data_IF_142912460931
#
_entry.id   IF_142912460931
#
_cell.length_a   1.000
_cell.length_b   1.000
_cell.length_c   1.000
_cell.angle_alpha   90.00
_cell.angle_beta   90.00
_cell.angle_gamma   90.00
#
_symmetry.space_group_name_H-M   'P 1'
#
loop_
_entity.id
_entity.type
_entity.pdbx_description
1 polymer ?
#
# COMPACT_ATOMS: atom_id res chain seq x y z
N UNK A 1 16.62 22.24 8.68
CA UNK A 1 17.06 21.65 7.45
C UNK A 1 17.23 22.40 6.47
N UNK A 2 18.42 22.82 5.46
CA UNK A 2 18.12 22.66 4.06
C UNK A 2 17.58 22.22 3.30
N UNK A 3 16.06 22.43 2.76
CA UNK A 3 15.62 21.78 2.01
C UNK A 3 16.43 20.87 0.80
N UNK A 4 17.41 21.88 0.38
CA UNK A 4 18.27 21.44 -1.01
C UNK A 4 19.03 20.24 -0.54
N UNK A 5 19.57 20.37 0.69
CA UNK A 5 20.48 19.03 1.79
C UNK A 5 19.49 17.65 1.80
N UNK A 6 18.50 18.00 2.34
CA UNK A 6 17.39 17.01 1.96
C UNK A 6 17.47 16.05 0.85
N UNK A 7 17.21 16.71 -0.20
CA UNK A 7 16.58 16.28 -1.30
C UNK A 7 17.93 15.53 -1.69
N UNK A 8 19.02 16.52 -1.87
CA UNK A 8 19.82 15.80 -2.64
C UNK A 8 20.68 14.22 -1.44
N UNK A 9 20.27 14.23 0.04
CA UNK A 9 20.66 13.39 0.94
C UNK A 9 19.31 11.75 0.39
N UNK A 10 18.25 12.21 0.06
CA UNK A 10 16.91 11.16 -0.82
C UNK A 10 17.03 11.01 -1.88
N UNK A 11 18.00 11.57 -2.64
CA UNK A 11 17.65 11.16 -4.11
C UNK A 11 18.97 9.99 -4.14
N UNK A 12 20.07 10.02 -3.17
CA UNK A 12 21.49 8.97 -2.70
C UNK A 12 20.76 7.81 -2.08
N UNK A 13 19.90 7.58 -1.28
CA UNK A 13 19.06 6.99 -0.67
C UNK A 13 18.27 6.46 -1.30
N UNK A 14 17.52 7.00 -2.13
CA UNK A 14 16.58 5.72 -2.85
C UNK A 14 17.94 5.16 -4.48
N UNK A 15 18.78 5.96 -4.42
CA UNK A 15 19.95 4.70 -5.27
C UNK A 15 20.14 3.67 -4.56
N UNK A 16 20.73 4.10 -3.77
CA UNK A 16 21.11 2.26 -2.64
C UNK A 16 19.95 1.52 -2.13
N UNK A 17 18.45 1.66 -2.01
CA UNK A 17 17.49 1.33 -1.98
C UNK A 17 16.80 0.39 -3.25
N UNK A 18 17.68 0.95 -4.29
CA UNK A 18 17.32 0.29 -5.65
C UNK A 18 17.84 -0.96 -5.44
N UNK A 19 18.92 -1.23 -4.70
CA UNK A 19 19.77 -3.05 -4.32
C UNK A 19 18.63 -3.44 -3.26
N UNK A 20 18.36 -4.56 -4.00
CA UNK A 20 17.25 -5.16 -2.68
C UNK A 20 17.77 -6.00 -1.96
N UNK A 21 19.74 -5.81 -1.42
CA UNK A 21 19.86 -6.64 -0.60
C UNK A 21 19.78 -5.24 0.58
N UNK A 22 19.98 -3.68 -0.21
CA UNK A 22 19.94 -2.72 1.14
C UNK A 22 18.18 -2.38 1.31
N UNK A 23 17.54 -2.84 0.81
CA UNK A 23 16.05 -2.44 0.73
C UNK A 23 15.69 -2.86 1.67
N UNK A 24 15.84 -3.56 2.52
CA UNK A 24 15.16 -4.55 3.89
C UNK A 24 16.18 -3.63 5.07
N UNK A 25 17.37 -2.85 4.55
CA UNK A 25 17.38 -1.72 6.13
C UNK A 25 16.67 -0.27 6.05
N UNK A 26 16.04 -0.40 4.75
CA UNK A 26 14.95 0.66 4.86
C UNK A 26 13.31 0.45 5.69
N UNK A 27 13.54 -0.80 5.08
CA UNK A 27 11.48 -1.30 5.94
C UNK A 27 12.34 -2.88 6.75
N UNK A 28 13.17 -2.20 8.18
CA UNK A 28 12.92 -2.63 9.16
C UNK A 28 12.30 -4.45 9.80
N UNK A 29 10.79 -3.39 9.58
CA UNK A 29 9.63 -4.01 10.19
C UNK A 29 9.40 -5.72 9.00
N UNK A 30 9.95 -5.29 7.51
CA UNK A 30 9.68 -6.43 6.72
C UNK A 30 8.14 -6.31 6.61
N UNK A 31 7.20 -5.26 6.77
CA UNK A 31 5.66 -5.29 6.68
C UNK A 31 5.47 -5.40 5.52
N UNK A 32 5.95 -4.61 4.33
CA UNK A 32 5.65 -4.58 2.90
C UNK A 32 5.60 -6.25 2.55
N UNK A 33 6.46 -7.32 2.67
CA UNK A 33 6.51 -8.36 2.32
C UNK A 33 5.81 -9.40 3.20
N UNK A 34 6.12 -9.15 5.06
CA UNK A 34 5.28 -10.14 5.40
C UNK A 34 3.85 -10.02 5.45
N UNK A 35 3.35 -8.95 5.30
CA UNK A 35 1.72 -8.89 4.95
C UNK A 35 1.00 -8.72 3.90
N UNK A 36 1.93 -8.28 2.69
CA UNK A 36 1.03 -8.28 1.29
C UNK A 36 1.93 -9.13 0.48
N UNK A 37 2.98 -9.47 0.57
CA UNK A 37 3.55 -10.65 -0.55
C UNK A 37 3.33 -12.11 0.02
N UNK A 38 2.92 -12.90 -1.00
CA UNK A 38 2.85 -14.19 -0.45
C UNK A 38 1.83 -14.78 -0.23
N UNK A 39 0.82 -13.43 0.44
CA UNK A 39 -0.28 -13.77 1.09
C UNK A 39 -1.07 -15.11 0.16
N UNK A 40 -1.37 -15.74 0.71
CA UNK A 40 -2.41 -17.13 -0.13
C UNK A 40 -4.02 -16.42 0.02
N UNK A 41 -4.48 -16.92 -1.13
CA UNK A 41 -6.18 -16.31 -1.13
C UNK A 41 -7.17 -17.00 0.10
N UNK A 42 -7.09 -18.14 0.60
CA UNK A 42 -7.31 -18.74 2.06
C UNK A 42 -6.96 -17.66 2.99
N UNK A 43 -5.71 -17.49 3.40
CA UNK A 43 -5.00 -16.19 4.31
C UNK A 43 -6.18 -15.04 4.12
N UNK A 44 -5.75 -14.33 2.81
CA UNK A 44 -7.32 -13.41 2.34
C UNK A 44 -8.51 -13.38 2.95
N UNK A 45 -9.04 -14.57 2.61
CA UNK A 45 -10.37 -14.85 3.11
C UNK A 45 -10.43 -14.99 4.53
N UNK A 46 -9.32 -15.74 5.65
CA UNK A 46 -9.45 -15.92 6.90
C UNK A 46 -9.19 -14.51 7.56
N UNK A 47 -8.62 -13.69 7.06
CA UNK A 47 -8.15 -12.52 7.66
C UNK A 47 -9.88 -11.73 7.35
N UNK A 48 -10.02 -11.46 6.01
CA UNK A 48 -11.04 -10.62 6.07
C UNK A 48 -12.31 -11.54 6.87
N UNK A 49 -12.87 -12.80 6.62
CA UNK A 49 -13.75 -13.04 7.57
C UNK A 49 -13.60 -12.94 9.77
N UNK A 50 -12.71 -12.73 9.41
CA UNK A 50 -12.56 -12.44 11.35
C UNK A 50 -12.41 -9.97 11.08
N UNK A 51 -12.43 -9.80 10.55
CA UNK A 51 -12.70 -8.44 10.32
C UNK A 51 -13.83 -7.70 10.35
N UNK A 52 -13.82 -6.88 11.75
CA UNK A 52 -15.12 -6.01 11.47
C UNK A 52 -16.04 -6.09 10.64
N UNK A 53 -16.81 -5.59 10.49
CA UNK A 53 -17.56 -5.00 9.36
C UNK A 53 -17.14 -3.36 9.36
N UNK A 54 -16.99 -3.02 7.88
CA UNK A 54 -16.90 -1.36 8.20
C UNK A 54 -17.72 -1.12 8.11
N UNK A 55 -17.54 0.89 8.87
CA UNK A 55 -18.56 1.93 9.21
C UNK A 55 -19.55 1.86 7.60
N UNK A 56 -20.55 2.11 7.67
CA UNK A 56 -21.77 3.11 6.60
C UNK A 56 -20.68 3.50 5.88
N UNK A 57 -20.50 3.60 4.48
CA UNK A 57 -19.85 4.31 3.24
C UNK A 57 -17.79 4.47 3.19
N UNK A 58 -17.53 3.35 3.85
CA UNK A 58 -15.99 3.06 4.11
C UNK A 58 -16.11 1.52 4.05
N UNK A 59 -14.83 1.39 3.41
CA UNK A 59 -14.55 -0.14 2.36
C UNK A 59 -13.00 -1.09 3.63
N UNK A 60 -13.47 -1.77 3.67
CA UNK A 60 -12.63 -3.03 4.39
C UNK A 60 -12.04 -3.67 3.41
N UNK A 61 -10.73 -3.99 3.06
CA UNK A 61 -10.07 -4.60 2.17
C UNK A 61 -8.72 -5.32 2.67
N UNK A 62 -8.73 -6.18 2.13
CA UNK A 62 -7.52 -7.03 2.42
C UNK A 62 -6.90 -7.83 1.38
N UNK A 63 -5.35 -6.95 1.07
CA UNK A 63 -4.52 -6.90 -0.58
C UNK A 63 -3.56 -7.63 -0.10
N UNK A 64 -3.12 -8.00 -1.77
CA UNK A 64 -1.96 -8.62 -1.65
C UNK A 64 -0.93 -8.25 -2.96
N UNK A 65 0.49 -8.18 -3.25
CA UNK A 65 1.15 -7.98 -4.21
C UNK A 65 0.96 -9.54 -5.29
N UNK A 66 0.62 -8.70 -7.07
CA UNK A 66 1.07 -9.81 -7.35
C UNK A 66 2.57 -10.11 -8.36
N UNK A 67 3.57 -9.22 -8.23
CA UNK A 67 4.62 -9.38 -8.80
C UNK A 67 5.55 -10.09 -8.17
N UNK A 68 6.76 -10.01 -8.66
CA UNK A 68 7.84 -10.36 -7.95
C UNK A 68 8.25 -9.74 -7.01
N UNK A 69 9.43 -10.00 -5.99
CA UNK A 69 9.96 -8.93 -4.97
C UNK A 69 10.61 -7.92 -5.52
N UNK A 70 11.65 -8.49 -6.71
CA UNK A 70 12.17 -7.46 -7.59
C UNK A 70 11.34 -6.00 -8.31
N UNK A 71 9.92 -6.52 -8.59
CA UNK A 71 8.98 -5.61 -9.30
C UNK A 71 8.54 -5.17 -7.83
N UNK A 72 7.94 -5.52 -7.28
CA UNK A 72 7.73 -4.88 -5.84
C UNK A 72 8.58 -3.15 -4.86
N UNK A 73 9.77 -4.04 -4.96
CA UNK A 73 10.85 -2.44 -4.88
C UNK A 73 11.10 -1.90 -5.85
N UNK A 74 11.11 -2.01 -7.27
CA UNK A 74 10.68 -1.01 -8.07
C UNK A 74 9.45 0.10 -8.42
N UNK A 75 8.18 -0.58 -7.87
CA UNK A 75 7.35 0.00 -7.92
C UNK A 75 7.53 0.82 -6.06
N UNK A 76 8.14 0.55 -5.19
CA UNK A 76 8.13 1.43 -4.09
C UNK A 76 9.15 2.10 -4.30
N UNK A 77 10.19 1.98 -5.12
CA UNK A 77 11.07 3.24 -5.51
C UNK A 77 10.75 4.21 -6.59
N UNK A 78 9.63 3.87 -7.22
CA UNK A 78 9.07 5.02 -8.34
C UNK A 78 8.01 5.71 -7.67
N UNK A 79 7.08 5.45 -6.85
CA UNK A 79 6.41 5.98 -5.71
C UNK A 79 7.06 7.13 -4.64
N UNK A 80 8.06 6.54 -4.49
CA UNK A 80 9.28 7.67 -3.85
C UNK A 80 9.37 8.45 -4.35
N UNK A 81 10.25 8.15 -5.56
CA UNK A 81 10.94 9.41 -6.50
C UNK A 81 9.43 10.42 -7.24
N UNK A 82 8.24 9.99 -7.35
CA UNK A 82 7.15 11.04 -8.09
C UNK A 82 6.84 11.86 -6.86
N UNK A 83 7.06 11.47 -5.53
CA UNK A 83 6.85 12.10 -4.83
C UNK A 83 7.32 12.63 -3.53
N UNK A 84 8.89 12.73 -4.25
CA UNK A 84 10.35 13.57 -3.46
C UNK A 84 9.71 14.91 -2.97
N UNK A 85 9.34 15.74 -3.49
CA UNK A 85 8.89 17.49 -3.24
C UNK A 85 7.78 17.12 -1.75
N UNK A 86 6.97 16.49 -1.86
CA UNK A 86 6.07 15.76 -1.09
C UNK A 86 6.78 15.69 0.62
N UNK A 87 7.49 14.85 0.11
CA UNK A 87 8.36 13.79 0.67
C UNK A 87 9.34 15.22 2.24
N UNK A 88 9.88 15.74 1.23
CA UNK A 88 10.62 16.81 1.67
C UNK A 88 10.20 17.73 2.55
N UNK A 89 8.61 18.39 2.01
CA UNK A 89 7.90 19.27 2.46
C UNK A 89 7.34 18.53 3.85
N UNK A 90 7.01 17.72 4.03
CA UNK A 90 6.80 16.89 5.42
C UNK A 90 7.60 16.71 6.43
N UNK A 91 8.33 15.90 5.81
CA UNK A 91 9.61 16.15 6.88
C UNK A 91 10.19 17.34 7.67
N UNK A 92 10.61 19.00 6.56
CA UNK A 92 10.29 20.10 6.94
C UNK A 92 9.35 20.24 7.91
N UNK A 93 8.19 20.13 8.33
CA UNK A 93 7.12 20.30 8.74
C UNK A 93 6.95 19.68 9.69
N UNK A 94 6.42 17.99 9.80
CA UNK A 94 7.00 17.26 10.71
C UNK A 94 7.94 16.12 10.69
N UNK A 95 8.96 16.39 11.47
CA UNK A 95 10.25 15.38 11.30
C UNK A 95 9.76 13.84 11.45
N UNK A 96 8.91 13.95 13.05
CA UNK A 96 9.00 12.79 13.33
C UNK A 96 7.35 12.34 13.16
N UNK A 97 6.93 12.76 12.14
CA UNK A 97 5.18 12.25 11.66
C UNK A 97 5.10 11.30 10.37
N UNK A 98 4.15 10.36 10.55
CA UNK A 98 4.16 9.59 9.36
C UNK A 98 3.64 10.01 7.96
N UNK A 99 4.01 10.28 6.99
CA UNK A 99 4.02 10.32 5.80
C UNK A 99 3.31 9.32 4.99
N UNK A 100 2.02 9.66 4.55
CA UNK A 100 1.22 8.57 3.39
C UNK A 100 1.56 9.19 2.38
N UNK A 101 1.95 8.54 1.46
CA UNK A 101 1.97 8.84 -0.14
C UNK A 101 1.44 7.67 -0.72
N UNK A 102 1.41 7.99 -2.45
CA UNK A 102 0.59 7.35 -2.97
C UNK A 102 1.23 7.19 -4.82
N UNK A 103 1.42 6.49 -5.47
CA UNK A 103 1.57 6.01 -6.93
C UNK A 103 0.53 5.12 -7.72
N UNK A 104 -0.13 5.99 -8.88
CA UNK A 104 -0.85 4.82 -9.39
C UNK A 104 -0.39 4.33 -10.98
N UNK A 105 -0.63 3.27 -11.18
CA UNK A 105 0.46 2.73 -12.49
C UNK A 105 -0.99 1.99 -13.51
N UNK A 106 -0.46 1.79 -14.57
CA UNK A 106 -1.11 1.65 -15.81
C UNK A 106 -1.73 0.63 -15.78
N UNK A 107 -1.23 -0.64 -14.79
CA UNK A 107 -1.37 -1.87 -14.66
C UNK A 107 -1.57 -2.65 -13.40
N UNK A 108 -2.50 -3.47 -13.06
CA UNK A 108 -2.56 -4.19 -11.94
C UNK A 108 -1.44 -4.34 -11.00
N UNK A 109 -0.91 -3.87 -9.58
CA UNK A 109 -0.04 -4.01 -9.33
C UNK A 109 -0.31 -5.33 -8.25
N UNK A 110 -1.91 -5.37 -7.65
CA UNK A 110 -2.00 -5.92 -6.80
C UNK A 110 -3.68 -6.84 -7.11
N UNK A 111 -3.64 -7.52 -5.96
CA UNK A 111 -5.23 -7.86 -5.86
C UNK A 111 -5.76 -7.68 -4.34
N UNK A 112 -7.27 -7.97 -4.19
CA UNK A 112 -7.33 -8.38 -3.09
C UNK A 112 -9.33 -8.39 -2.66
N UNK A 113 -9.83 -8.54 -1.34
CA UNK A 113 -10.68 -9.59 -1.40
C UNK A 113 -11.78 -8.40 -0.57
N UNK A 114 -12.64 -7.85 -0.81
CA UNK A 114 -13.49 -6.79 -0.12
C UNK A 114 -14.47 -7.45 1.05
N UNK A 115 -14.45 -6.61 2.26
CA UNK A 115 -15.65 -7.04 3.37
C UNK A 115 -16.98 -6.71 2.72
N UNK A 116 -17.97 -7.32 2.77
CA UNK A 116 -19.81 -7.41 2.05
C UNK A 116 -19.53 -7.80 0.79
N UNK A 117 -18.64 -8.16 0.18
CA UNK A 117 -18.65 -8.68 -1.19
C UNK A 117 -18.60 -10.31 -1.05
N UNK A 118 -18.73 -11.06 -2.48
CA UNK A 118 -18.53 -12.15 -3.12
C UNK A 118 -16.90 -12.65 -2.13
N UNK A 119 -16.68 -13.94 -1.59
CA UNK A 119 -15.13 -13.31 -1.10
C UNK A 119 -14.37 -14.23 -2.05
N UNK A 120 -14.90 -15.13 -2.94
CA UNK A 120 -14.44 -15.81 -4.33
C UNK A 120 -14.19 -14.91 -5.52
N UNK A 121 -14.91 -13.48 -5.15
CA UNK A 121 -14.04 -12.31 -6.08
C UNK A 121 -13.15 -11.59 -5.27
N UNK A 122 -11.62 -11.64 -6.06
CA UNK A 122 -10.42 -10.88 -6.03
C UNK A 122 -10.89 -9.47 -7.38
N UNK A 123 -10.17 -8.01 -6.48
CA UNK A 123 -10.46 -6.84 -6.88
C UNK A 123 -8.99 -6.53 -7.19
N UNK A 124 -8.78 -6.67 -8.48
CA UNK A 124 -7.34 -5.52 -9.29
C UNK A 124 -7.09 -4.11 -8.56
N UNK A 125 -5.89 -4.06 -8.13
CA UNK A 125 -5.12 -2.93 -7.36
C UNK A 125 -4.15 -2.31 -8.48
N UNK A 126 -4.45 -0.91 -8.89
CA UNK A 126 -3.38 -0.32 -9.84
C UNK A 126 -2.44 0.70 -8.92
N UNK A 127 -3.08 1.06 -7.53
CA UNK A 127 -2.62 1.92 -6.52
C UNK A 127 -1.42 0.88 -5.62
N UNK A 128 -0.15 2.07 -5.28
CA UNK A 128 0.47 1.41 -4.34
C UNK A 128 -0.02 3.13 -2.84
N UNK A 129 -0.19 2.34 -1.97
CA UNK A 129 0.10 3.56 -0.94
C UNK A 129 1.59 2.96 -0.16
N UNK A 130 2.07 4.34 0.58
CA UNK A 130 3.28 3.84 1.10
C UNK A 130 3.06 4.86 2.16
N UNK A 131 2.98 4.36 3.84
CA UNK A 131 3.79 4.69 4.73
C UNK A 131 5.34 4.81 4.88
N UNK A 132 5.41 6.50 5.28
CA UNK A 132 7.29 6.18 5.67
C UNK A 132 7.36 7.16 6.95
N UNK A 133 8.30 6.89 7.84
CA UNK A 133 8.73 8.32 8.50
C UNK A 133 10.37 8.02 8.46
N UNK A 134 10.49 9.34 9.15
CA UNK A 134 11.91 9.76 9.60
C UNK A 134 12.57 8.46 10.18
N UNK A 135 14.03 8.25 9.45
CA UNK A 135 14.54 7.30 10.25
C UNK A 135 15.42 7.42 11.52
N UNK A 136 15.18 6.42 12.76
CA UNK A 136 15.87 6.16 13.41
C UNK A 136 17.12 5.95 13.71
N UNK A 137 17.47 5.35 12.49
CA UNK A 137 19.10 4.99 12.28
C UNK A 137 20.00 6.02 11.76
N UNK A 138 21.11 6.23 12.25
CA UNK A 138 22.00 7.51 12.11
C UNK A 138 22.38 7.54 10.64
N UNK A 139 22.09 8.53 9.73
CA UNK A 139 22.86 8.45 8.39
C UNK A 139 21.72 7.92 7.19
N UNK A 140 20.53 7.75 8.09
CA UNK A 140 19.19 7.65 7.15
C UNK A 140 18.00 8.75 6.94
N UNK A 141 17.51 8.87 6.28
CA UNK A 141 16.46 9.76 6.49
C UNK A 141 15.30 9.42 6.45
N UNK A 142 14.72 8.35 6.11
CA UNK A 142 13.97 7.38 6.14
C UNK A 142 13.83 5.68 6.38
N UNK A 143 12.43 5.57 6.73
CA UNK A 143 12.32 4.21 6.71
C UNK A 143 10.96 3.69 6.50
N UNK A 144 10.58 3.43 5.71
CA UNK A 144 9.37 2.58 5.23
C UNK A 144 8.46 1.24 6.39
N UNK A 145 6.99 2.28 6.84
CA UNK A 145 6.34 1.72 7.91
C UNK A 145 5.61 0.48 7.16
N UNK A 146 5.10 0.81 6.36
CA UNK A 146 4.27 -0.28 5.48
C UNK A 146 4.05 0.00 4.16
N UNK A 147 3.46 -0.59 3.01
CA UNK A 147 3.36 -0.89 1.46
C UNK A 147 2.44 -1.37 1.20
N UNK A 148 1.08 -1.26 0.32
CA UNK A 148 0.11 -2.00 0.45
C UNK A 148 -0.16 -1.81 -0.93
N UNK A 149 -0.64 -2.69 -2.05
CA UNK A 149 -1.89 -2.29 -2.98
C UNK A 149 -3.10 -1.62 -2.48
N UNK A 150 -3.43 -0.81 -3.58
CA UNK A 150 -5.00 0.19 -3.16
C UNK A 150 -5.81 0.02 -4.32
N UNK A 151 -7.08 0.34 -4.19
CA UNK A 151 -8.12 0.43 -5.43
C UNK A 151 -7.45 1.88 -5.71
N UNK A 152 -7.88 2.18 -7.19
CA UNK A 152 -7.82 3.56 -7.98
C UNK A 152 -9.22 3.97 -7.46
N UNK A 153 -9.49 4.80 -8.33
CA UNK A 153 -11.14 5.21 -8.54
C UNK A 153 -12.12 4.90 -9.22
N UNK A 154 -11.65 4.36 -9.92
CA UNK A 154 -13.01 3.60 -10.88
C UNK A 154 -12.54 2.10 -10.76
N UNK A 155 -11.43 1.52 -9.98
CA UNK A 155 -11.63 0.29 -9.16
C UNK A 155 -12.09 0.23 -8.16
N UNK A 156 -12.24 1.54 -7.24
CA UNK A 156 -12.96 1.56 -6.19
C UNK A 156 -14.48 1.51 -6.36
N UNK A 157 -15.08 2.10 -7.40
CA UNK A 157 -16.42 2.16 -8.06
C UNK A 157 -16.99 0.56 -8.38
N UNK A 158 -16.24 -0.06 -9.19
CA UNK A 158 -16.32 -1.83 -9.40
C UNK A 158 -16.83 -2.54 -7.95
N UNK A 159 -15.76 -2.15 -6.68
CA UNK A 159 -16.02 -2.85 -5.35
C UNK A 159 -17.39 -2.45 -4.70
N UNK A 160 -17.84 -1.13 -4.92
CA UNK A 160 -18.95 -0.60 -4.51
C UNK A 160 -20.15 -0.95 -5.18
N UNK A 161 -19.75 -1.49 -6.31
CA UNK A 161 -21.70 -1.98 -7.10
C UNK A 161 -21.43 -3.62 -6.95
N UNK A 162 -20.23 -3.78 -6.43
CA UNK A 162 -20.17 -5.76 -6.19
C UNK A 162 -20.84 -5.38 -4.63
N UNK A 163 -20.61 -4.92 -4.04
CA UNK A 163 -20.72 -5.03 -2.48
C UNK A 163 -22.39 -4.29 -2.52
N UNK A 164 -23.12 -3.98 -3.40
CA UNK A 164 -24.60 -3.68 -3.75
C UNK A 164 -25.10 -4.81 -3.99
N UNK A 165 -24.67 -4.99 -5.49
CA UNK A 165 -25.09 -6.79 -5.91
C UNK A 165 -25.11 -7.89 -4.64
N UNK A 166 -23.98 -7.97 -4.02
CA UNK A 166 -24.24 -8.62 -2.76
C UNK A 166 -25.19 -8.60 -2.20
N UNK A 167 -25.19 -7.47 -1.84
CA UNK A 167 -26.44 -7.13 -0.54
C UNK A 167 -28.07 -7.47 -0.79
N UNK A 168 -27.75 -6.95 -1.99
CA UNK A 168 -29.63 -7.34 -2.93
C UNK A 168 -29.70 -8.99 -3.05
N UNK A 169 -28.95 -9.23 -3.13
CA UNK A 169 -28.94 -10.95 -3.37
C UNK A 169 -29.51 -11.26 -1.78
N UNK A 170 -28.97 -11.04 -0.91
CA UNK A 170 -29.10 -12.04 0.16
C UNK A 170 -30.81 -11.30 1.09
N UNK A 171 -30.99 -10.36 0.60
CA UNK A 171 -32.39 -9.77 1.06
C UNK A 171 -33.65 -10.64 0.19
N UNK A 172 -32.75 -10.99 -0.97
CA UNK A 172 -33.69 -11.96 -2.03
C UNK A 172 -34.23 -13.49 -1.10
N UNK A 173 -33.38 -14.07 -0.50
CA UNK A 173 -33.19 -15.29 0.28
C UNK A 173 -33.88 -15.49 1.20
N UNK A 174 -34.17 -14.10 2.45
CA UNK A 174 -35.06 -13.69 3.58
C UNK A 174 -36.67 -13.73 3.37
N UNK A 175 -37.09 -14.04 1.76
CA UNK A 175 -38.31 -13.95 1.25
C UNK A 175 -38.78 -15.10 1.26
#
# INVERSE_FOLDING_TARGET
MNKNVLKQQLIRELDEISIPELFQAYNPENHIFSRHYHVSEKEMKARIRKAPMPEPGSMLLISRFTGTREEIITLVICVLRQNLDEIIEEFTRNPYGLIEICGSFERPIGEGIAKGTDWNRLFSMSNLRLVIKASDIRGRLFQIVTGYPELSLDETDIVYDAMEEWTASRKGEDT
#
